data_IF_812436086820
#
_entry.id   IF_812436086820
#
_cell.length_a   1.000
_cell.length_b   1.000
_cell.length_c   1.000
_cell.angle_alpha   90.00
_cell.angle_beta   90.00
_cell.angle_gamma   90.00
#
_symmetry.space_group_name_H-M   'P 1'
#
loop_
_entity.id
_entity.type
_entity.pdbx_description
1 polymer ?
#
# COMPACT_ATOMS: atom_id res chain seq x y z
N UNK A 1 -22.53 23.67 7.78
CA UNK A 1 -23.65 22.87 6.77
C UNK A 1 -22.46 22.71 5.73
N UNK A 2 -22.27 21.30 5.13
CA UNK A 2 -21.85 20.29 3.55
C UNK A 2 -22.72 20.90 2.67
N UNK A 3 -22.38 21.38 1.44
CA UNK A 3 -22.98 21.16 0.24
C UNK A 3 -23.90 19.92 0.15
N UNK A 4 -25.20 19.97 -0.31
CA UNK A 4 -25.88 18.73 -0.37
C UNK A 4 -25.28 18.09 -1.48
N UNK A 5 -24.91 17.04 -1.47
CA UNK A 5 -24.42 16.17 -2.25
C UNK A 5 -25.80 15.35 -2.92
N UNK A 6 -26.19 15.47 -3.39
CA UNK A 6 -27.52 14.79 -3.71
C UNK A 6 -27.63 14.12 -5.51
N UNK A 7 -27.65 12.76 -4.86
CA UNK A 7 -27.23 11.85 -6.31
C UNK A 7 -25.96 11.28 -6.27
N UNK A 8 -24.57 11.39 -5.70
CA UNK A 8 -23.56 11.03 -5.73
C UNK A 8 -22.55 10.50 -4.79
N UNK A 9 -22.89 9.21 -4.85
CA UNK A 9 -22.15 8.17 -2.96
C UNK A 9 -21.17 7.91 -3.56
N UNK A 10 -20.06 7.93 -2.08
CA UNK A 10 -18.85 7.34 -2.26
C UNK A 10 -18.92 6.48 -1.49
N UNK A 11 -18.59 5.12 -2.04
CA UNK A 11 -17.88 3.98 -1.08
C UNK A 11 -16.58 3.67 -0.70
N UNK A 12 -16.78 2.78 0.02
CA UNK A 12 -15.54 2.12 0.33
C UNK A 12 -14.98 1.31 -0.58
N UNK A 13 -13.68 0.86 -0.47
CA UNK A 13 -12.70 0.07 -1.40
C UNK A 13 -12.39 -1.15 -0.44
N UNK A 14 -12.72 -2.40 -0.75
CA UNK A 14 -12.07 -3.54 -0.14
C UNK A 14 -10.97 -4.21 -1.10
N UNK A 15 -10.30 -4.90 -0.55
CA UNK A 15 -9.42 -6.31 -0.60
C UNK A 15 -10.17 -7.41 -1.02
N UNK A 16 -10.53 -7.80 -2.00
CA UNK A 16 -10.91 -9.29 -2.30
C UNK A 16 -9.74 -9.97 -2.44
N UNK A 17 -9.57 -10.94 -1.65
CA UNK A 17 -8.74 -11.76 -1.04
C UNK A 17 -9.35 -13.35 -1.35
N UNK A 18 -10.04 -13.39 -2.01
CA UNK A 18 -10.53 -14.72 -2.24
C UNK A 18 -10.02 -15.79 -2.83
N UNK A 19 -9.14 -15.49 -4.08
CA UNK A 19 -8.12 -16.45 -5.12
C UNK A 19 -6.88 -16.94 -4.54
N UNK A 20 -6.74 -15.47 -3.47
CA UNK A 20 -5.51 -15.61 -2.76
C UNK A 20 -5.20 -16.17 -1.52
N UNK A 21 -6.62 -16.33 -0.47
CA UNK A 21 -6.74 -17.60 0.35
C UNK A 21 -7.05 -18.86 -0.22
N UNK A 22 -7.57 -19.08 -1.52
CA UNK A 22 -7.17 -19.71 -2.04
C UNK A 22 -5.63 -21.20 -2.08
N UNK A 23 -4.42 -20.26 -2.90
CA UNK A 23 -3.63 -20.23 -3.24
C UNK A 23 -2.77 -20.63 -1.94
N UNK A 24 -2.75 -19.33 -1.14
CA UNK A 24 -2.07 -19.82 0.28
C UNK A 24 -2.31 -21.16 0.88
N UNK A 25 -3.66 -21.30 1.41
CA UNK A 25 -4.17 -22.41 1.81
C UNK A 25 -3.20 -23.95 0.87
N UNK A 26 -3.65 -23.98 -0.35
CA UNK A 26 -2.61 -24.55 -1.16
C UNK A 26 -0.94 -25.11 -0.45
N UNK A 27 -0.28 -23.49 -0.84
CA UNK A 27 0.91 -23.65 0.16
C UNK A 27 1.11 -23.41 1.10
N UNK A 28 0.06 -24.13 2.22
CA UNK A 28 -0.26 -24.27 3.64
C UNK A 28 -0.30 -25.75 3.37
N UNK A 29 -1.43 -26.67 2.78
CA UNK A 29 -0.97 -28.00 2.85
C UNK A 29 0.33 -28.59 2.55
N UNK A 30 0.23 -27.87 1.35
CA UNK A 30 1.62 -28.59 0.73
C UNK A 30 3.10 -28.68 1.18
N UNK A 31 3.21 -27.81 2.83
CA UNK A 31 4.18 -27.39 3.74
C UNK A 31 4.42 -28.91 4.40
N UNK A 32 5.66 -29.31 4.63
CA UNK A 32 5.97 -30.27 4.81
C UNK A 32 5.70 -30.15 6.40
N UNK A 33 5.54 -31.87 6.81
CA UNK A 33 5.13 -32.10 8.26
C UNK A 33 7.15 -32.58 8.88
N UNK A 34 7.21 -32.27 10.26
CA UNK A 34 8.26 -32.23 10.32
C UNK A 34 8.30 -33.05 11.87
N UNK A 35 9.49 -33.62 12.42
CA UNK A 35 9.73 -34.26 13.79
C UNK A 35 10.88 -33.66 14.71
N UNK A 36 10.26 -33.57 15.70
CA UNK A 36 11.34 -32.52 16.75
C UNK A 36 12.49 -33.37 16.79
N UNK A 37 13.86 -33.07 16.30
CA UNK A 37 14.98 -33.38 17.05
C UNK A 37 15.56 -34.37 15.95
N UNK A 38 15.04 -33.81 14.61
CA UNK A 38 15.40 -34.44 13.36
C UNK A 38 16.77 -33.40 12.71
N UNK A 39 17.05 -33.74 12.00
CA UNK A 39 18.04 -33.22 11.07
C UNK A 39 17.87 -31.77 10.33
N UNK A 40 16.57 -31.73 9.90
CA UNK A 40 15.67 -30.41 9.43
C UNK A 40 15.23 -29.55 10.50
N UNK A 41 15.24 -29.78 11.80
CA UNK A 41 14.54 -29.03 12.74
C UNK A 41 15.91 -28.89 13.71
N UNK A 42 16.58 -29.10 13.59
CA UNK A 42 18.18 -28.89 14.54
C UNK A 42 18.90 -27.85 13.86
N UNK A 43 19.43 -26.82 14.59
CA UNK A 43 20.16 -25.84 13.87
C UNK A 43 21.43 -25.46 15.03
N UNK A 44 23.24 -25.71 14.38
CA UNK A 44 23.96 -25.26 15.30
C UNK A 44 24.46 -23.88 15.44
N UNK A 45 24.55 -23.59 16.71
CA UNK A 45 24.53 -21.75 16.70
C UNK A 45 26.13 -21.69 16.76
N UNK A 46 26.39 -21.08 15.66
CA UNK A 46 27.38 -20.00 15.67
C UNK A 46 27.36 -19.40 16.54
N UNK A 47 28.45 -18.85 17.70
CA UNK A 47 28.59 -18.21 18.75
C UNK A 47 29.96 -17.21 18.20
N UNK A 48 29.76 -15.91 18.74
CA UNK A 48 31.45 -15.18 18.30
C UNK A 48 31.68 -14.50 19.40
N UNK A 49 32.53 -14.93 20.57
CA UNK A 49 33.34 -14.23 21.52
C UNK A 49 34.00 -13.53 21.07
N UNK A 50 33.86 -12.24 21.48
CA UNK A 50 35.27 -11.42 21.57
C UNK A 50 35.84 -11.02 22.89
N UNK A 51 36.95 -11.62 23.22
CA UNK A 51 37.37 -10.87 24.56
C UNK A 51 37.70 -9.28 23.83
N UNK A 52 37.48 -8.27 25.02
CA UNK A 52 38.20 -6.66 24.70
C UNK A 52 38.57 -6.53 26.06
N UNK A 53 39.97 -6.80 25.68
CA UNK A 53 40.92 -5.98 26.28
C UNK A 53 40.84 -4.81 27.60
N UNK A 54 40.18 -4.28 28.17
CA UNK A 54 40.54 -3.08 28.70
C UNK A 54 41.69 -2.22 28.86
N UNK A 55 42.62 -2.71 29.09
CA UNK A 55 44.10 -2.17 29.26
C UNK A 55 44.83 -2.54 28.48
N UNK A 56 45.11 -1.31 27.43
CA UNK A 56 46.11 -1.42 27.15
C UNK A 56 46.71 -2.15 25.61
N UNK A 57 47.46 -1.13 24.60
CA UNK A 57 47.82 -1.91 24.07
C UNK A 57 48.05 -2.82 22.91
N UNK A 58 47.36 -3.52 22.18
CA UNK A 58 47.56 -4.79 21.52
C UNK A 58 46.92 -5.15 20.42
N UNK A 59 47.65 -5.73 19.36
CA UNK A 59 47.51 -5.96 17.87
C UNK A 59 45.48 -6.53 17.47
N UNK A 60 45.27 -5.72 16.80
CA UNK A 60 43.87 -6.49 16.40
C UNK A 60 43.82 -8.31 16.20
N UNK A 61 42.92 -8.13 17.40
CA UNK A 61 42.67 -9.62 17.76
C UNK A 61 41.79 -10.27 16.56
N UNK A 62 42.19 -11.50 16.29
CA UNK A 62 40.89 -12.61 15.24
C UNK A 62 39.68 -12.80 16.02
N UNK A 63 38.52 -12.55 15.32
CA UNK A 63 37.56 -13.41 16.04
C UNK A 63 37.81 -14.91 16.02
N UNK A 64 37.64 -15.26 17.43
CA UNK A 64 37.48 -16.89 16.96
C UNK A 64 36.22 -17.62 17.20
N UNK A 65 35.59 -18.16 15.84
CA UNK A 65 34.45 -18.56 16.28
C UNK A 65 34.95 -19.78 17.33
N UNK A 66 33.45 -19.40 18.09
CA UNK A 66 33.28 -21.17 18.85
C UNK A 66 32.07 -21.68 18.62
N UNK A 67 31.83 -22.82 18.33
CA UNK A 67 30.70 -23.60 17.66
C UNK A 67 29.82 -23.48 19.40
N UNK A 68 28.99 -22.41 19.15
CA UNK A 68 27.90 -22.44 20.74
C UNK A 68 27.03 -23.37 21.00
N UNK A 69 26.96 -24.39 20.70
CA UNK A 69 26.01 -25.59 20.98
C UNK A 69 24.61 -25.55 19.98
N UNK A 70 23.65 -25.32 19.84
CA UNK A 70 22.08 -25.42 19.50
C UNK A 70 21.58 -24.14 19.91
N UNK A 71 20.55 -23.88 18.86
CA UNK A 71 19.50 -22.55 19.24
C UNK A 71 19.03 -23.25 20.11
N UNK A 72 18.30 -22.17 20.80
CA UNK A 72 17.33 -22.59 21.58
C UNK A 72 15.95 -23.34 20.62
N UNK A 73 15.21 -24.02 20.79
CA UNK A 73 13.91 -24.31 19.90
C UNK A 73 12.78 -23.72 20.51
N UNK A 74 12.10 -23.51 19.61
CA UNK A 74 11.00 -22.05 19.43
C UNK A 74 9.77 -22.94 18.38
N UNK A 75 8.44 -22.66 19.00
CA UNK A 75 7.12 -23.62 18.18
C UNK A 75 7.44 -22.97 16.58
N UNK A 76 7.34 -24.37 15.82
CA UNK A 76 7.35 -23.62 13.97
C UNK A 76 6.10 -22.84 14.03
N UNK A 77 5.17 -22.71 14.28
CA UNK A 77 3.59 -21.97 14.14
C UNK A 77 4.35 -20.98 14.73
N UNK A 78 4.54 -20.65 15.57
CA UNK A 78 5.36 -18.50 15.96
C UNK A 78 6.48 -18.61 15.24
N UNK A 79 7.26 -19.05 14.53
CA UNK A 79 8.42 -18.67 13.00
C UNK A 79 7.48 -18.62 11.89
N UNK A 80 6.66 -19.26 11.63
CA UNK A 80 6.00 -19.01 10.63
C UNK A 80 4.69 -17.82 10.70
N UNK A 81 4.23 -17.55 11.88
CA UNK A 81 3.50 -16.41 12.08
C UNK A 81 4.18 -15.15 12.41
N UNK A 82 5.70 -15.22 12.54
CA UNK A 82 5.96 -14.06 12.78
C UNK A 82 6.87 -13.26 11.65
N UNK A 83 7.35 -14.31 10.73
CA UNK A 83 7.93 -14.51 8.83
C UNK A 83 7.04 -13.82 8.52
N UNK A 84 5.09 -14.41 8.75
CA UNK A 84 4.48 -13.99 7.80
C UNK A 84 3.81 -12.75 8.45
N UNK A 85 4.03 -12.01 9.70
CA UNK A 85 3.51 -11.04 10.05
C UNK A 85 4.65 -9.80 9.73
N UNK A 86 5.59 -9.89 9.99
CA UNK A 86 7.31 -9.28 9.56
C UNK A 86 7.02 -8.61 8.13
N UNK A 87 6.25 -9.50 7.65
CA UNK A 87 5.55 -9.45 5.89
C UNK A 87 4.52 -8.23 5.59
N UNK A 88 3.62 -8.70 6.20
CA UNK A 88 2.50 -8.33 6.15
C UNK A 88 1.74 -9.11 7.10
N UNK A 89 0.63 -8.21 7.55
CA UNK A 89 -0.72 -8.71 8.76
C UNK A 89 -1.55 -9.17 8.30
N UNK A 90 -1.49 -8.49 6.69
CA UNK A 90 -3.08 -9.17 6.29
C UNK A 90 -2.79 -10.64 5.80
N UNK A 91 -1.47 -10.74 5.45
CA UNK A 91 -1.75 -11.68 4.80
C UNK A 91 -1.29 -13.45 6.19
N UNK A 92 -1.24 -13.12 7.31
CA UNK A 92 -1.26 -14.01 8.53
C UNK A 92 -2.90 -13.50 9.37
N UNK A 93 -3.62 -12.95 8.67
CA UNK A 93 -4.83 -13.11 8.70
C UNK A 93 -5.70 -13.54 7.62
N UNK A 94 -4.90 -14.42 6.86
CA UNK A 94 -5.93 -15.08 5.92
C UNK A 94 -5.14 -16.36 5.77
N UNK A 95 -3.83 -16.60 6.71
CA UNK A 95 -3.79 -18.14 6.30
C UNK A 95 -4.33 -18.76 7.77
N UNK A 96 -4.03 -20.41 7.36
CA UNK A 96 -4.60 -20.81 8.58
C UNK A 96 -3.66 -21.77 9.47
N UNK A 97 -2.92 -21.77 10.24
CA UNK A 97 -2.14 -22.10 10.95
C UNK A 97 -2.23 -23.22 12.20
N UNK A 98 -3.68 -23.80 11.93
CA UNK A 98 -4.32 -24.35 13.37
C UNK A 98 -3.41 -26.05 13.18
N UNK A 99 -3.26 -26.26 11.73
CA UNK A 99 -2.66 -27.89 12.02
C UNK A 99 -1.47 -28.11 12.85
N UNK A 100 -1.45 -29.23 13.26
CA UNK A 100 -0.50 -29.82 14.45
C UNK A 100 0.81 -30.12 13.86
N UNK A 101 1.36 -30.00 12.41
CA UNK A 101 2.25 -30.22 11.79
C UNK A 101 3.48 -28.58 11.87
N UNK A 102 2.33 -27.27 12.67
CA UNK A 102 3.15 -26.19 13.14
C UNK A 102 3.55 -25.99 14.55
N UNK A 103 3.30 -27.28 15.48
CA UNK A 103 3.23 -26.85 16.84
C UNK A 103 4.54 -27.98 17.01
N UNK A 104 5.37 -28.74 16.50
CA UNK A 104 7.03 -28.94 16.34
C UNK A 104 7.62 -27.95 16.88
N UNK A 105 8.52 -28.19 17.66
CA UNK A 105 9.54 -27.65 18.09
C UNK A 105 10.62 -27.81 17.15
N UNK A 106 11.16 -26.71 16.70
CA UNK A 106 11.96 -26.12 15.73
C UNK A 106 13.36 -24.81 15.82
N UNK A 107 14.53 -25.29 15.72
CA UNK A 107 15.65 -24.52 15.92
C UNK A 107 15.68 -23.25 15.47
N UNK A 108 16.30 -21.85 15.64
CA UNK A 108 16.05 -21.45 14.40
C UNK A 108 17.44 -20.98 13.70
N UNK A 109 17.42 -20.49 12.43
CA UNK A 109 18.43 -21.04 11.25
C UNK A 109 18.63 -22.39 11.12
N UNK A 110 17.22 -23.65 11.40
CA UNK A 110 17.25 -24.51 10.54
C UNK A 110 16.69 -24.85 9.06
N UNK A 111 16.42 -25.86 8.56
CA UNK A 111 16.26 -26.31 7.47
C UNK A 111 14.44 -25.42 7.38
N UNK A 112 14.00 -26.33 8.33
CA UNK A 112 12.56 -25.99 8.52
C UNK A 112 12.21 -24.47 8.83
N UNK A 113 13.10 -23.45 9.29
CA UNK A 113 13.20 -22.51 9.92
C UNK A 113 13.12 -21.31 8.42
N UNK A 114 14.15 -22.01 7.47
CA UNK A 114 14.07 -21.34 6.15
C UNK A 114 13.14 -22.08 5.24
N UNK A 115 12.16 -22.66 5.12
CA UNK A 115 11.14 -23.40 4.61
C UNK A 115 10.03 -22.37 4.97
N UNK A 116 9.95 -22.07 6.41
CA UNK A 116 8.63 -21.09 7.15
C UNK A 116 9.33 -19.72 6.39
N UNK A 117 10.26 -19.45 5.93
CA UNK A 117 10.72 -17.94 5.64
C UNK A 117 10.33 -18.12 4.14
N UNK A 118 10.26 -19.08 3.65
CA UNK A 118 10.01 -19.33 2.00
C UNK A 118 8.54 -19.42 1.99
N UNK A 119 8.07 -19.98 2.40
CA UNK A 119 6.41 -19.73 2.97
C UNK A 119 5.76 -18.70 2.92
N UNK A 120 6.21 -17.79 3.77
CA UNK A 120 5.99 -16.30 4.09
C UNK A 120 5.91 -15.86 3.13
N UNK A 121 6.94 -15.79 1.76
CA UNK A 121 6.94 -15.03 0.97
C UNK A 121 6.60 -15.70 0.16
N UNK A 122 6.07 -16.35 -0.65
CA UNK A 122 5.43 -17.24 -1.44
C UNK A 122 3.85 -17.08 -1.29
N UNK A 123 3.17 -16.31 -0.03
CA UNK A 123 2.31 -16.58 0.71
C UNK A 123 2.14 -15.06 0.37
N UNK A 124 3.01 -14.12 0.88
CA UNK A 124 2.54 -12.71 0.52
C UNK A 124 3.13 -12.20 -0.87
N UNK A 125 3.20 -13.33 -1.64
CA UNK A 125 3.54 -12.60 -3.11
C UNK A 125 2.23 -13.22 -3.60
N UNK A 126 1.53 -14.53 -3.29
CA UNK A 126 0.53 -14.75 -4.30
C UNK A 126 -0.56 -14.49 -2.93
N UNK A 127 -0.27 -13.47 -1.88
CA UNK A 127 -1.87 -12.44 -1.83
C UNK A 127 -1.57 -11.36 -2.74
N UNK A 128 -0.69 -10.52 -2.67
CA UNK A 128 -0.64 -9.22 -3.15
C UNK A 128 -0.69 -10.03 -4.55
N UNK A 129 -0.16 -10.46 -5.55
CA UNK A 129 -0.39 -10.89 -7.07
C UNK A 129 -1.65 -11.57 -7.21
N UNK A 130 -2.58 -11.89 -6.15
CA UNK A 130 -3.96 -12.50 -6.67
C UNK A 130 -5.39 -11.47 -6.08
N UNK A 131 -5.23 -10.85 -5.70
CA UNK A 131 -5.88 -9.59 -4.76
C UNK A 131 -5.95 -8.55 -5.30
N UNK A 132 -7.53 -8.65 -5.66
CA UNK A 132 -7.92 -7.19 -6.60
C UNK A 132 -8.35 -6.04 -4.94
N UNK A 133 -8.54 -5.02 -5.88
CA UNK A 133 -9.55 -3.69 -5.38
C UNK A 133 -10.97 -3.73 -5.49
N UNK A 134 -12.13 -3.78 -4.82
CA UNK A 134 -13.14 -4.03 -5.36
C UNK A 134 -14.11 -2.65 -4.75
N UNK A 135 -14.62 -1.85 -5.84
CA UNK A 135 -15.81 -0.95 -4.87
C UNK A 135 -16.77 -0.97 -4.43
N UNK A 136 -16.68 -1.23 -3.20
CA UNK A 136 -18.37 -1.76 -2.51
C UNK A 136 -19.42 -0.76 -2.36
N UNK A 137 -20.02 -0.83 -3.24
CA UNK A 137 -21.58 -0.05 -3.10
C UNK A 137 -22.59 -0.36 -1.68
N UNK A 138 -22.01 -1.66 -1.08
CA UNK A 138 -23.57 -1.48 0.24
C UNK A 138 -22.64 -0.73 1.06
N UNK A 139 -21.62 -0.34 1.06
CA UNK A 139 -20.60 0.66 1.86
C UNK A 139 -20.97 2.01 1.72
N UNK A 140 -21.97 2.87 1.86
CA UNK A 140 -21.79 4.33 1.47
C UNK A 140 -20.65 4.90 2.49
N UNK A 141 -19.57 5.22 1.84
CA UNK A 141 -18.42 6.76 2.96
C UNK A 141 -18.78 8.12 2.67
N UNK A 142 -18.81 8.40 3.81
CA UNK A 142 -19.47 9.88 3.89
C UNK A 142 -18.53 10.79 4.83
N UNK A 143 -18.39 12.16 4.27
CA UNK A 143 -17.16 12.74 5.37
C UNK A 143 -17.75 13.45 6.61
N UNK A 144 -17.20 13.03 7.00
CA UNK A 144 -17.57 13.60 8.55
C UNK A 144 -17.91 15.10 8.52
N UNK A 145 -18.43 16.44 9.16
CA UNK A 145 -17.99 17.65 9.23
C UNK A 145 -16.86 18.48 9.67
N UNK A 146 -16.70 19.12 8.72
CA UNK A 146 -15.16 20.07 9.13
C UNK A 146 -15.42 20.99 9.36
N UNK A 147 -14.63 21.70 11.04
CA UNK A 147 -14.76 22.97 10.86
C UNK A 147 -13.37 24.29 9.80
N UNK A 148 -14.87 24.75 9.36
CA UNK A 148 -13.84 25.48 8.40
C UNK A 148 -13.83 27.40 9.30
N UNK A 149 -12.29 27.06 8.76
CA UNK A 149 -11.64 28.55 9.83
C UNK A 149 -12.51 29.79 9.11
N UNK A 150 -12.33 30.89 9.37
CA UNK A 150 -12.00 32.04 8.63
C UNK A 150 -11.40 32.63 7.61
N UNK A 151 -9.68 32.03 7.82
CA UNK A 151 -9.13 32.38 6.91
C UNK A 151 -8.50 31.42 6.01
N UNK A 152 -9.57 30.65 5.95
CA UNK A 152 -9.61 29.39 4.50
C UNK A 152 -9.97 30.20 3.08
N UNK A 153 -9.14 29.45 2.05
CA UNK A 153 -9.77 29.99 0.31
C UNK A 153 -11.02 29.40 0.09
N UNK A 154 -11.94 30.41 -0.28
CA UNK A 154 -13.08 30.09 -0.47
C UNK A 154 -13.46 29.45 -1.62
N UNK A 155 -14.10 28.66 -2.11
CA UNK A 155 -14.71 27.83 -3.14
C UNK A 155 -16.25 27.48 -3.42
N UNK A 156 -16.14 27.65 -4.79
CA UNK A 156 -18.01 27.98 -5.06
C UNK A 156 -18.04 26.52 -5.55
N UNK A 157 -17.36 25.60 -5.71
CA UNK A 157 -18.37 24.12 -6.32
C UNK A 157 -17.56 23.10 -5.50
N UNK A 158 -16.57 23.54 -4.20
CA UNK A 158 -16.67 22.29 -3.23
C UNK A 158 -17.45 22.21 -2.25
N UNK A 159 -17.11 20.60 -1.57
CA UNK A 159 -17.98 20.25 -1.02
C UNK A 159 -18.42 20.90 0.47
N UNK A 160 -17.19 21.44 0.72
CA UNK A 160 -16.81 22.29 2.26
C UNK A 160 -16.43 23.75 1.54
N UNK A 161 -16.82 24.59 2.29
CA UNK A 161 -17.24 26.38 1.19
C UNK A 161 -15.65 26.81 1.36
N UNK A 162 -14.58 26.46 2.46
CA UNK A 162 -13.73 26.71 2.39
C UNK A 162 -12.51 25.93 3.05
N UNK A 163 -10.77 26.06 2.31
CA UNK A 163 -10.39 25.20 3.15
C UNK A 163 -9.08 25.89 3.39
N UNK A 164 -8.20 24.93 4.56
CA UNK A 164 -7.33 25.84 5.08
C UNK A 164 -6.11 24.90 4.44
N UNK A 165 -4.49 25.45 4.18
CA UNK A 165 -3.82 24.73 4.60
C UNK A 165 -3.08 23.84 2.88
N UNK A 166 -4.01 24.54 1.78
CA UNK A 166 -3.09 24.22 1.14
C UNK A 166 -1.97 24.06 0.03
N UNK A 167 -0.87 23.80 -0.15
CA UNK A 167 0.63 23.88 -0.53
C UNK A 167 0.08 24.72 -1.67
N UNK A 168 1.32 25.25 -1.92
CA UNK A 168 2.07 26.19 -3.55
C UNK A 168 1.51 25.81 -5.06
N UNK A 169 1.37 24.17 -5.09
CA UNK A 169 1.25 23.49 -6.10
C UNK A 169 -0.72 22.85 -5.74
N UNK A 170 -1.01 22.63 -4.65
CA UNK A 170 -2.75 22.37 -4.47
C UNK A 170 -3.13 23.54 -4.89
N UNK A 171 -2.99 24.71 -4.30
CA UNK A 171 -3.79 26.01 -4.43
C UNK A 171 -3.91 26.28 -5.70
N UNK A 172 -3.10 26.52 -6.75
CA UNK A 172 -3.45 26.67 -8.26
C UNK A 172 -4.49 25.41 -8.35
N UNK A 173 -4.47 24.29 -7.96
CA UNK A 173 -4.80 23.09 -8.74
C UNK A 173 -6.19 23.10 -8.57
N UNK A 174 -6.48 23.38 -7.17
CA UNK A 174 -7.87 23.59 -6.49
C UNK A 174 -8.67 25.00 -6.99
N UNK A 175 -7.55 25.87 -7.69
CA UNK A 175 -8.63 26.53 -8.23
C UNK A 175 -9.53 26.27 -9.47
N UNK A 176 -8.06 26.02 -10.44
CA UNK A 176 -8.45 25.19 -11.81
C UNK A 176 -9.58 24.41 -11.63
N UNK A 177 -9.63 23.23 -10.88
CA UNK A 177 -11.14 22.27 -9.97
C UNK A 177 -11.90 23.11 -10.12
N UNK A 178 -11.97 23.98 -8.97
CA UNK A 178 -13.28 25.16 -8.95
C UNK A 178 -13.69 25.90 -10.07
N UNK A 179 -12.69 25.86 -10.79
CA UNK A 179 -13.38 26.75 -12.09
C UNK A 179 -14.02 25.93 -13.59
N UNK A 180 -13.70 24.09 -12.99
CA UNK A 180 -14.47 23.62 -13.85
C UNK A 180 -15.66 22.91 -13.46
N UNK A 181 -16.31 23.56 -12.63
CA UNK A 181 -17.61 23.30 -12.00
C UNK A 181 -18.12 22.62 -11.80
N UNK A 182 -17.25 21.73 -11.78
CA UNK A 182 -17.60 19.97 -10.92
C UNK A 182 -18.20 19.75 -9.27
N UNK A 183 -18.39 19.63 -8.52
CA UNK A 183 -18.43 19.11 -7.52
C UNK A 183 -17.09 18.48 -7.08
N UNK A 184 -16.68 18.99 -5.77
CA UNK A 184 -14.90 18.60 -5.85
C UNK A 184 -14.74 18.60 -4.16
N UNK A 185 -13.96 17.65 -3.41
CA UNK A 185 -13.05 17.82 -2.30
C UNK A 185 -11.89 18.18 -1.81
N UNK A 186 -10.83 18.41 -1.49
CA UNK A 186 -10.04 17.95 -0.94
C UNK A 186 -9.79 17.07 0.16
N UNK A 187 -9.67 15.87 0.24
CA UNK A 187 -9.50 14.68 1.07
C UNK A 187 -8.44 15.21 2.58
N UNK A 188 -8.81 15.18 3.37
CA UNK A 188 -7.67 15.65 4.83
C UNK A 188 -7.06 14.11 5.29
N UNK A 189 -6.15 14.66 5.88
CA UNK A 189 -5.12 13.35 6.04
C UNK A 189 -5.41 12.65 7.23
N UNK A 190 -6.36 13.33 8.10
CA UNK A 190 -6.89 12.28 9.08
C UNK A 190 -8.93 12.05 8.94
N UNK A 191 -8.97 11.18 8.78
CA UNK A 191 -10.34 10.85 8.45
C UNK A 191 -10.80 10.61 7.30
N UNK A 192 -10.10 10.99 6.03
CA UNK A 192 -10.11 11.04 5.10
C UNK A 192 -10.76 9.83 4.21
N UNK A 193 -10.79 9.62 2.98
CA UNK A 193 -11.17 8.80 1.79
C UNK A 193 -9.88 7.53 2.00
N UNK A 194 -9.77 6.69 1.54
CA UNK A 194 -8.78 5.72 1.33
C UNK A 194 -8.73 4.96 0.46
N UNK A 195 -8.16 4.71 0.10
CA UNK A 195 -7.66 3.05 -1.05
C UNK A 195 -6.47 2.31 -0.30
N UNK A 196 -7.46 0.84 0.05
CA UNK A 196 -5.95 0.04 0.24
C UNK A 196 -5.01 -0.28 -0.58
N UNK A 197 -3.45 -0.08 -0.23
CA UNK A 197 -2.76 -1.06 -1.17
C UNK A 197 -2.25 -2.17 -1.25
N UNK A 198 -2.11 -2.58 -2.42
CA UNK A 198 -1.81 -4.22 -2.67
C UNK A 198 -0.02 -4.01 -2.67
N UNK A 199 0.80 -3.98 -1.92
CA UNK A 199 2.04 -4.26 -1.99
C UNK A 199 2.44 -4.06 -0.49
N UNK A 200 3.67 -4.80 -0.29
CA UNK A 200 4.47 -5.10 0.64
C UNK A 200 5.30 -3.91 1.31
N UNK A 201 4.92 -3.25 2.41
CA UNK A 201 5.55 -1.87 2.99
C UNK A 201 4.86 -1.22 4.18
N UNK A 202 5.53 -0.07 4.29
CA UNK A 202 4.86 0.04 6.27
C UNK A 202 3.56 0.91 5.48
N UNK A 203 3.26 1.68 4.67
CA UNK A 203 1.85 2.36 4.30
C UNK A 203 0.81 0.88 3.48
N UNK A 204 -0.21 1.04 4.39
CA UNK A 204 -1.55 0.31 3.90
C UNK A 204 -2.53 0.67 2.82
N UNK A 205 -2.30 1.74 3.06
CA UNK A 205 -3.45 3.19 2.45
C UNK A 205 -2.80 4.12 1.27
N UNK A 206 -3.69 4.29 0.46
CA UNK A 206 -3.32 5.44 -0.45
C UNK A 206 -4.49 6.41 -0.07
N UNK A 207 -4.18 7.89 0.19
CA UNK A 207 -4.84 9.17 0.52
C UNK A 207 -4.67 10.05 -0.92
N UNK A 208 -5.91 9.84 -2.02
CA UNK A 208 -5.84 10.81 -3.11
C UNK A 208 -5.64 12.47 -2.25
N UNK A 209 -5.09 12.92 -2.98
CA UNK A 209 -5.31 14.85 -2.31
C UNK A 209 -6.66 15.60 -3.08
N UNK A 210 -7.36 15.03 -3.89
CA UNK A 210 -8.88 15.31 -4.21
C UNK A 210 -9.70 14.63 -5.10
N UNK A 211 -10.78 14.75 -4.64
CA UNK A 211 -11.97 13.32 -4.82
C UNK A 211 -12.98 14.54 -5.69
N UNK A 212 -13.08 13.98 -7.26
CA UNK A 212 -14.23 14.80 -7.87
C UNK A 212 -15.10 14.14 -8.59
N UNK A 213 -16.35 14.74 -8.37
CA UNK A 213 -17.57 13.88 -9.03
C UNK A 213 -18.41 14.36 -10.62
N UNK A 214 -18.27 13.43 -11.40
CA UNK A 214 -18.52 13.64 -12.48
C UNK A 214 -19.46 13.05 -13.28
N UNK A 215 -21.17 13.00 -13.79
CA UNK A 215 -21.50 12.08 -14.39
C UNK A 215 -21.43 10.69 -14.08
N UNK A 216 -21.81 9.97 -12.31
CA UNK A 216 -21.59 9.37 -11.95
C UNK A 216 -20.41 8.20 -11.61
N UNK A 217 -19.54 8.91 -11.91
CA UNK A 217 -17.90 8.64 -12.23
C UNK A 217 -17.08 9.23 -10.89
N UNK A 218 -16.15 8.90 -10.06
CA UNK A 218 -15.39 9.43 -8.56
C UNK A 218 -14.13 9.39 -9.45
N UNK A 219 -13.48 10.39 -9.27
CA UNK A 219 -12.29 10.90 -9.82
C UNK A 219 -11.26 11.19 -8.40
N UNK A 220 -10.42 10.03 -8.49
CA UNK A 220 -9.27 10.03 -6.90
C UNK A 220 -8.35 11.32 -7.78
N UNK A 221 -8.02 12.22 -7.46
CA UNK A 221 -6.69 13.21 -7.88
C UNK A 221 -5.97 12.81 -7.12
N UNK A 222 -4.15 12.77 -7.36
CA UNK A 222 -3.61 13.26 -6.33
C UNK A 222 -2.31 13.73 -6.53
N UNK A 223 -1.65 15.26 -6.25
CA UNK A 223 -1.05 15.82 -6.38
C UNK A 223 0.83 15.53 -5.54
N UNK A 224 1.04 14.96 -6.77
CA UNK A 224 2.40 14.55 -5.91
C UNK A 224 2.71 12.91 -5.98
N UNK A 225 1.86 12.15 -6.58
CA UNK A 225 1.96 10.56 -6.03
C UNK A 225 3.20 9.58 -6.80
N UNK A 226 3.96 10.15 -8.04
CA UNK A 226 4.53 9.58 -8.81
C UNK A 226 5.73 9.10 -7.98
N UNK A 227 6.62 9.25 -6.42
CA UNK A 227 7.75 9.03 -6.51
C UNK A 227 7.64 7.95 -5.24
N UNK A 228 6.26 7.67 -4.86
CA UNK A 228 6.22 6.64 -3.84
C UNK A 228 5.22 5.54 -4.38
N UNK A 229 5.36 5.47 -5.44
CA UNK A 229 4.29 4.19 -6.25
C UNK A 229 5.39 3.20 -7.26
N UNK A 230 5.54 2.10 -7.06
CA UNK A 230 5.98 0.55 -8.16
C UNK A 230 4.71 0.68 -9.06
N UNK A 231 5.23 0.27 -10.48
CA UNK A 231 4.24 0.47 -11.42
C UNK A 231 3.15 -0.68 -10.95
N UNK A 232 3.61 -2.16 -10.61
CA UNK A 232 2.70 -2.84 -10.12
C UNK A 232 1.28 -2.34 -9.33
N UNK A 233 1.94 -1.54 -8.38
CA UNK A 233 0.83 -0.46 -7.22
C UNK A 233 0.17 0.34 -7.65
N UNK A 234 0.98 0.86 -8.95
CA UNK A 234 0.09 2.29 -9.71
C UNK A 234 -1.51 1.06 -10.48
N UNK A 235 -0.75 0.24 -10.99
CA UNK A 235 -1.34 -0.81 -12.08
C UNK A 235 -3.26 -1.06 -11.09
N UNK A 236 -3.02 -1.38 -10.00
CA UNK A 236 -4.01 -2.02 -9.33
C UNK A 236 -4.76 -0.69 -8.70
N UNK A 237 -4.21 0.62 -8.22
CA UNK A 237 -4.66 1.36 -8.01
C UNK A 237 -5.57 2.02 -9.04
N UNK A 238 -5.21 1.29 -10.36
CA UNK A 238 -6.00 2.47 -11.60
C UNK A 238 -7.12 1.41 -12.08
N UNK A 239 -7.17 0.27 -11.46
CA UNK A 239 -7.98 -1.47 -11.48
C UNK A 239 -8.79 -1.54 -10.75
N UNK A 240 -9.29 -1.00 -10.22
CA UNK A 240 -10.08 -1.22 -9.10
C UNK A 240 -11.77 -1.65 -9.63
N UNK A 241 -12.08 -3.18 -9.15
CA UNK A 241 -13.21 -3.73 -9.74
C UNK A 241 -14.29 -2.62 -9.34
N UNK A 242 -15.34 -2.36 -10.81
CA UNK A 242 -16.57 -1.55 -10.55
C UNK A 242 -17.60 -2.42 -9.80
N UNK A 243 -18.62 -2.41 -9.10
CA UNK A 243 -20.20 -2.40 -9.31
C UNK A 243 -20.72 -1.59 -10.41
N UNK A 244 -21.27 -2.17 -11.65
CA UNK A 244 -22.05 -1.21 -12.77
C UNK A 244 -22.67 0.12 -12.45
N UNK A 245 -22.85 0.60 -11.34
CA UNK A 245 -23.50 1.89 -10.91
C UNK A 245 -22.26 3.08 -10.79
N UNK A 246 -20.98 2.82 -10.47
CA UNK A 246 -20.24 3.60 -9.62
C UNK A 246 -19.01 3.14 -10.41
N UNK A 247 -18.18 3.98 -11.24
CA UNK A 247 -16.45 4.19 -11.82
C UNK A 247 -15.72 5.04 -10.56
N UNK A 248 -14.82 4.18 -10.21
CA UNK A 248 -13.49 5.05 -9.33
C UNK A 248 -12.53 5.09 -10.18
N UNK A 249 -11.66 6.24 -10.61
CA UNK A 249 -10.99 6.62 -11.64
C UNK A 249 -9.33 7.45 -10.77
N UNK A 250 -8.62 6.70 -10.56
CA UNK A 250 -7.39 7.36 -9.92
C UNK A 250 -6.39 7.62 -10.86
N UNK A 251 -5.75 9.13 -10.41
CA UNK A 251 -5.23 10.08 -11.70
C UNK A 251 -4.15 10.35 -10.47
N UNK A 252 -2.81 10.24 -11.13
CA UNK A 252 -1.69 11.20 -10.42
C UNK A 252 -0.85 12.23 -11.59
N UNK A 253 -0.71 13.38 -10.69
CA UNK A 253 -0.30 14.52 -10.84
C UNK A 253 0.60 14.85 -10.58
N UNK A 254 1.73 15.40 -11.65
CA UNK A 254 3.16 15.70 -11.17
C UNK A 254 3.53 16.86 -12.25
N UNK A 255 4.43 17.68 -11.38
CA UNK A 255 5.04 18.86 -12.08
C UNK A 255 6.33 18.43 -13.03
N UNK A 256 6.05 19.19 -14.28
CA UNK A 256 6.93 18.44 -15.43
C UNK A 256 6.56 17.58 -15.75
N UNK A 257 7.47 17.20 -17.09
CA UNK A 257 7.28 16.24 -17.86
C UNK A 257 7.83 14.93 -18.02
N UNK A 258 6.80 13.86 -17.19
CA UNK A 258 7.51 12.48 -16.71
C UNK A 258 7.22 11.55 -17.98
N UNK A 259 8.08 10.79 -18.24
CA UNK A 259 7.83 9.31 -18.97
C UNK A 259 7.18 8.22 -18.14
N UNK A 260 8.05 8.34 -17.57
CA UNK A 260 7.88 6.84 -16.17
C UNK A 260 7.39 7.12 -14.64
N UNK A 261 6.56 6.14 -14.14
CA UNK A 261 6.71 6.15 -12.95
C UNK A 261 7.32 7.11 -12.08
N UNK A 262 8.46 6.47 -11.89
CA UNK A 262 9.42 7.02 -11.45
C UNK A 262 10.19 7.50 -11.65
N UNK A 263 10.37 8.18 -13.00
CA UNK A 263 11.81 8.89 -13.78
C UNK A 263 11.13 9.86 -13.33
N UNK A 264 12.63 11.41 -13.23
CA UNK A 264 13.10 12.28 -12.90
C UNK A 264 12.00 13.26 -13.88
N UNK A 265 11.34 14.11 -13.04
CA UNK A 265 10.42 14.85 -14.44
C UNK A 265 11.49 16.09 -14.43
N UNK A 266 11.05 16.03 -16.28
CA UNK A 266 11.90 17.39 -16.88
C UNK A 266 11.07 18.62 -17.03
N UNK A 267 12.01 19.86 -16.68
CA UNK A 267 11.08 21.09 -16.60
C UNK A 267 9.98 21.00 -17.41
N UNK A 268 8.79 22.11 -17.51
CA UNK A 268 8.12 21.93 -18.21
C UNK A 268 6.82 21.71 -18.32
N UNK A 269 5.68 22.59 -18.20
CA UNK A 269 4.23 21.79 -17.82
C UNK A 269 3.98 20.88 -16.95
N UNK A 270 2.70 19.56 -17.08
CA UNK A 270 2.50 18.63 -16.16
C UNK A 270 2.27 17.84 -17.11
N UNK A 271 2.52 16.59 -16.28
CA UNK A 271 1.99 14.87 -16.57
C UNK A 271 1.17 14.29 -15.70
N UNK A 272 -0.30 14.27 -16.28
CA UNK A 272 -1.34 13.06 -15.88
C UNK A 272 -1.04 12.01 -16.14
N UNK A 273 -0.92 11.03 -15.45
CA UNK A 273 -1.13 9.20 -15.17
C UNK A 273 -2.61 9.34 -14.99
N UNK A 274 -2.74 8.45 -16.10
CA UNK A 274 -4.27 7.61 -16.15
C UNK A 274 -4.21 6.08 -17.04
N UNK A 275 -5.18 5.28 -16.42
CA UNK A 275 -4.66 3.83 -17.22
C UNK A 275 -5.52 4.46 -18.80
N UNK A 276 -4.80 3.44 -19.81
CA UNK A 276 -5.15 3.40 -21.23
C UNK A 276 -4.37 2.34 -21.59
N UNK A 277 -6.01 1.18 -21.81
CA UNK A 277 -5.44 0.26 -22.47
C UNK A 277 -4.44 -0.99 -21.21
N UNK A 278 -5.11 -0.78 -20.40
CA UNK A 278 -4.61 -2.08 -19.11
C UNK A 278 -3.41 -1.15 -18.36
N UNK A 279 -2.83 -0.39 -19.04
CA UNK A 279 -1.60 0.20 -18.98
C UNK A 279 -1.41 1.88 -18.20
N UNK A 280 -0.75 2.04 -17.57
CA UNK A 280 -0.60 3.37 -16.19
C UNK A 280 0.04 4.46 -17.91
N UNK A 281 -0.49 5.18 -18.30
CA UNK A 281 0.15 5.84 -19.52
C UNK A 281 0.43 7.54 -19.09
N UNK A 282 1.85 8.13 -19.48
CA UNK A 282 1.60 9.48 -18.96
C UNK A 282 0.88 10.54 -20.25
N UNK A 283 0.35 11.48 -20.10
CA UNK A 283 0.03 12.48 -20.44
C UNK A 283 0.75 13.76 -20.41
N UNK A 284 0.98 14.47 -20.93
CA UNK A 284 1.83 15.53 -20.87
C UNK A 284 1.03 16.63 -21.39
N UNK A 285 0.95 17.90 -20.94
CA UNK A 285 0.20 19.43 -21.04
C UNK A 285 0.39 20.56 -20.39
N UNK A 286 0.59 21.50 -21.12
CA UNK A 286 1.36 22.79 -20.94
C UNK A 286 0.86 23.57 -19.67
N UNK A 287 -0.17 23.62 -19.21
CA UNK A 287 -1.06 24.02 -18.57
C UNK A 287 -1.79 23.50 -17.45
N UNK A 288 -1.87 24.47 -15.76
CA UNK A 288 -2.68 23.16 -15.05
C UNK A 288 -4.48 22.81 -15.00
N UNK A 289 -4.86 24.14 -16.24
CA UNK A 289 -6.46 23.81 -16.68
C UNK A 289 -5.78 22.89 -17.40
N UNK A 290 -5.30 22.97 -18.38
CA UNK A 290 -5.22 21.78 -19.52
C UNK A 290 -5.40 20.26 -18.13
N UNK A 291 -4.37 20.02 -17.21
CA UNK A 291 -4.12 18.86 -16.60
C UNK A 291 -5.44 18.90 -15.82
N UNK A 292 -5.62 18.85 -15.28
CA UNK A 292 -7.41 19.47 -14.52
C UNK A 292 -8.79 19.02 -15.61
N UNK A 293 -8.29 19.52 -16.63
CA UNK A 293 -9.21 18.57 -18.14
C UNK A 293 -8.52 17.24 -18.19
N UNK A 294 -7.79 17.41 -18.34
CA UNK A 294 -7.17 15.99 -19.03
C UNK A 294 -7.59 14.80 -17.49
N UNK A 295 -7.33 15.25 -16.36
CA UNK A 295 -7.78 14.52 -15.37
C UNK A 295 -8.75 13.95 -15.38
N UNK A 296 -10.02 14.77 -15.77
CA UNK A 296 -12.02 14.78 -15.74
C UNK A 296 -12.23 13.83 -17.18
N UNK A 297 -11.04 12.93 -18.05
CA UNK A 297 -11.58 12.38 -18.94
C UNK A 297 -11.67 11.38 -18.61
#
# INVERSE_FOLDING_TARGET
MHRGLEGIALHHIFVDSEAARARIADLIEDFPAFTEGDANTVAGAKGASTVIDVIGAGAPQSVQWQDGGTTNPVRLRWLVSTAMKSRSARVLAVSDLHDPKFDVRVQAQSKADKLSEKLSVEATEAFYSLSELVYESGMPFTFGTMRVGKKGTAFSNSLYPRYTGLNKFELPFATALDDAGLPWHRNPSAGGFHIPLLSAGDTANFYPDFIVWKKGMVYCLDTKGSHLLTDAVARKLFDIQEDSKTKLLTRFISKGKQTELKGKPMPGGFTVWKMKSGTPTPVHVDTINAAVKECLR
#
